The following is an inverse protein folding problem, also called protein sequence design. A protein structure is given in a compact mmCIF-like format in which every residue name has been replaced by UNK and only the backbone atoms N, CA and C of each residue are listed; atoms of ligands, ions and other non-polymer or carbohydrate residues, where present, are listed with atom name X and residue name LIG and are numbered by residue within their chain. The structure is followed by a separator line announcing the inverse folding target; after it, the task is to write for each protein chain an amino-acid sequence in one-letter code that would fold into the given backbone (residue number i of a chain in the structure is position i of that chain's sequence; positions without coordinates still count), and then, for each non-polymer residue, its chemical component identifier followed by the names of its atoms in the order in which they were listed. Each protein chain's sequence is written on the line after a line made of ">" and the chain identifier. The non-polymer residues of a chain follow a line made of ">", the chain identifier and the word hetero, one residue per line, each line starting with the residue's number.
data_IF_453754442001
#
_entry.id   IF_453754442001
#
_cell.length_a   1.000
_cell.length_b   1.000
_cell.length_c   1.000
_cell.angle_alpha   90.00
_cell.angle_beta   90.00
_cell.angle_gamma   90.00
#
_symmetry.space_group_name_H-M   'P 1'
#
loop_
_entity.id
_entity.type
_entity.pdbx_description
1 polymer ?
#
# COMPACT_ATOMS: atom_id res chain seq x y z
N UNK A 1 40.60 -9.25 64.84
CA UNK A 1 40.07 -8.20 64.14
C UNK A 1 40.65 -8.65 62.60
N UNK A 2 41.28 -9.69 61.77
CA UNK A 2 41.41 -9.74 60.43
C UNK A 2 39.97 -10.40 60.01
N UNK A 3 39.79 -11.23 60.20
CA UNK A 3 38.06 -12.03 60.10
C UNK A 3 36.96 -11.34 59.40
N UNK A 4 36.64 -10.01 60.56
CA UNK A 4 35.64 -8.85 60.18
C UNK A 4 36.11 -8.43 58.55
N UNK A 5 37.56 -7.76 58.97
CA UNK A 5 38.16 -7.25 57.75
C UNK A 5 37.68 -7.90 56.27
N UNK A 6 37.94 -9.08 56.50
CA UNK A 6 38.04 -10.60 55.19
C UNK A 6 36.02 -10.56 55.19
N UNK A 7 35.54 -11.19 55.71
CA UNK A 7 33.99 -10.65 55.28
C UNK A 7 33.27 -9.25 54.79
N UNK A 8 34.08 -7.99 55.24
CA UNK A 8 33.52 -6.81 54.94
C UNK A 8 33.90 -7.07 52.86
N UNK A 9 35.03 -7.11 53.04
CA UNK A 9 35.82 -7.24 51.60
C UNK A 9 34.91 -8.16 50.86
N UNK A 10 34.29 -9.29 51.29
CA UNK A 10 33.60 -10.24 50.26
C UNK A 10 32.27 -9.90 50.01
N UNK A 11 31.36 -9.13 51.57
CA UNK A 11 30.22 -8.56 50.63
C UNK A 11 30.10 -7.21 49.93
N UNK A 12 31.30 -6.29 49.93
CA UNK A 12 31.33 -5.54 49.23
C UNK A 12 31.75 -5.78 47.70
N UNK A 13 32.78 -6.88 47.69
CA UNK A 13 32.61 -7.59 46.28
C UNK A 13 31.42 -8.12 45.73
N UNK A 14 30.64 -8.69 46.51
CA UNK A 14 29.54 -9.31 45.72
C UNK A 14 28.17 -8.47 45.17
N UNK A 15 28.28 -7.40 46.47
CA UNK A 15 27.56 -5.87 45.70
C UNK A 15 28.20 -5.50 44.97
N UNK A 16 28.92 -4.77 44.64
CA UNK A 16 29.32 -4.58 43.24
C UNK A 16 29.23 -5.20 42.25
N UNK A 17 29.51 -6.54 42.42
CA UNK A 17 29.13 -7.83 41.15
C UNK A 17 27.95 -7.64 40.83
N UNK A 18 27.02 -7.13 41.75
CA UNK A 18 25.73 -7.73 41.42
C UNK A 18 25.32 -6.37 41.10
N UNK A 19 25.41 -4.73 41.68
CA UNK A 19 25.22 -3.85 40.92
C UNK A 19 25.84 -3.99 39.65
N UNK A 20 26.97 -4.23 38.91
CA UNK A 20 27.57 -4.45 37.61
C UNK A 20 26.22 -5.08 36.81
N UNK A 21 25.93 -6.35 37.67
CA UNK A 21 24.79 -7.29 36.70
C UNK A 21 23.75 -6.62 36.00
N UNK A 22 22.92 -5.99 37.27
CA UNK A 22 21.79 -5.16 37.25
C UNK A 22 21.86 -3.73 36.13
N UNK A 23 22.92 -3.37 36.63
CA UNK A 23 23.48 -2.46 34.53
C UNK A 23 23.27 -2.77 33.78
N UNK A 24 24.14 -4.29 33.63
CA UNK A 24 24.41 -4.62 32.54
C UNK A 24 23.01 -5.38 31.76
N UNK A 25 22.08 -5.50 32.66
CA UNK A 25 20.72 -6.27 32.43
C UNK A 25 19.94 -4.87 32.04
N UNK A 26 20.38 -3.82 32.69
CA UNK A 26 19.38 -2.84 32.50
C UNK A 26 20.05 -1.71 31.15
N UNK A 27 21.20 -1.97 30.66
CA UNK A 27 21.64 -1.84 29.51
C UNK A 27 21.13 -2.89 28.38
N UNK A 28 21.23 -3.60 28.80
CA UNK A 28 21.05 -5.00 27.54
C UNK A 28 19.49 -4.58 27.55
N UNK A 29 18.67 -4.14 27.99
CA UNK A 29 16.98 -3.68 27.82
C UNK A 29 16.72 -2.37 27.27
N UNK A 30 17.87 -1.64 27.46
CA UNK A 30 17.91 -0.49 25.99
C UNK A 30 18.41 -0.36 25.29
N UNK A 31 18.94 -2.16 24.51
CA UNK A 31 19.30 -2.16 22.84
C UNK A 31 18.08 -3.14 22.33
N UNK A 32 17.26 -2.26 21.81
CA UNK A 32 16.18 -2.92 21.23
C UNK A 32 15.72 -3.95 20.81
N UNK A 33 14.41 -3.50 21.63
CA UNK A 33 13.17 -4.22 21.21
C UNK A 33 13.57 -3.96 20.00
N UNK A 34 12.72 -4.97 18.86
CA UNK A 34 11.53 -4.03 17.90
C UNK A 34 10.48 -3.76 18.12
N UNK A 35 10.16 -2.20 18.18
CA UNK A 35 8.63 -2.16 18.81
C UNK A 35 7.49 -3.02 17.59
N UNK A 36 6.68 -3.43 19.20
CA UNK A 36 6.25 -4.47 18.01
C UNK A 36 5.26 -4.09 16.81
N UNK A 37 5.07 -4.59 15.70
CA UNK A 37 4.88 -3.77 14.22
C UNK A 37 3.19 -3.29 14.80
N UNK A 38 3.32 -2.25 15.14
CA UNK A 38 1.72 -1.90 15.30
C UNK A 38 0.49 -2.09 13.86
N UNK A 39 -0.50 -2.78 14.06
CA UNK A 39 -1.09 -3.18 12.84
C UNK A 39 -1.70 -2.07 12.04
N UNK A 40 -0.76 -1.71 11.13
CA UNK A 40 -1.27 -0.38 10.73
C UNK A 40 -2.41 -0.26 10.82
N UNK A 41 -3.03 1.43 10.96
CA UNK A 41 -4.02 1.89 10.64
C UNK A 41 -5.18 1.72 9.38
N UNK A 42 -6.15 1.59 9.06
CA UNK A 42 -7.04 1.14 7.77
C UNK A 42 -5.96 2.62 6.72
N UNK A 43 -5.93 3.70 7.02
CA UNK A 43 -5.44 5.18 6.70
C UNK A 43 -4.23 4.86 6.31
N UNK A 44 -3.40 3.95 7.06
CA UNK A 44 -2.00 3.69 6.73
C UNK A 44 -2.00 2.93 5.57
N UNK A 45 -2.53 1.58 6.00
CA UNK A 45 -2.91 0.88 4.62
C UNK A 45 -3.03 1.28 3.27
N UNK A 46 -4.45 2.29 3.50
CA UNK A 46 -4.98 2.96 2.03
C UNK A 46 -3.94 3.43 1.69
N UNK A 47 -2.54 4.65 2.24
CA UNK A 47 -1.56 5.65 1.90
C UNK A 47 -0.87 4.23 1.20
N UNK A 48 -0.45 3.28 1.59
CA UNK A 48 0.47 2.26 1.37
C UNK A 48 -0.20 1.74 -0.08
N UNK A 49 -1.20 1.25 -0.02
CA UNK A 49 -1.68 0.94 -1.53
C UNK A 49 -1.32 1.55 -2.82
N UNK A 50 -2.12 3.16 -2.58
CA UNK A 50 -2.26 3.84 -3.54
C UNK A 50 -0.30 4.14 -3.67
N UNK A 51 0.48 4.40 -2.80
CA UNK A 51 2.25 4.52 -3.08
C UNK A 51 2.83 3.27 -3.69
N UNK A 52 2.63 1.71 -3.78
CA UNK A 52 2.87 0.89 -4.22
C UNK A 52 2.03 1.02 -5.95
N UNK A 53 0.91 1.31 -6.21
CA UNK A 53 0.25 1.74 -7.58
C UNK A 53 1.16 2.75 -8.05
N UNK A 54 1.65 3.44 -7.74
CA UNK A 54 2.72 4.72 -8.60
C UNK A 54 4.05 4.48 -8.17
N UNK A 55 4.82 3.63 -7.76
CA UNK A 55 5.42 2.81 -7.82
C UNK A 55 5.59 1.65 -8.65
N UNK A 56 4.73 1.19 -8.96
CA UNK A 56 4.51 0.25 -10.35
C UNK A 56 4.38 1.00 -11.65
N UNK A 57 4.20 1.99 -11.65
CA UNK A 57 3.76 2.72 -12.59
C UNK A 57 5.23 3.57 -12.75
N UNK A 58 6.13 4.32 -11.75
CA UNK A 58 7.09 4.43 -12.06
C UNK A 58 7.96 3.49 -12.68
N UNK A 59 7.60 2.43 -11.90
CA UNK A 59 9.05 1.41 -12.60
C UNK A 59 8.61 0.62 -13.76
N UNK A 60 7.76 0.40 -13.91
CA UNK A 60 7.05 -0.69 -14.81
C UNK A 60 5.76 0.14 -15.74
N UNK A 61 5.55 1.63 -15.64
CA UNK A 61 4.62 2.26 -16.33
C UNK A 61 4.54 1.79 -17.81
N UNK A 62 5.49 1.47 -18.74
CA UNK A 62 5.33 0.82 -20.14
C UNK A 62 5.67 -0.34 -20.33
N UNK A 63 5.41 -0.61 -19.58
CA UNK A 63 5.47 -2.42 -19.66
C UNK A 63 3.92 -2.82 -20.04
N UNK A 64 3.76 -3.58 -21.25
CA UNK A 64 2.57 -4.24 -21.57
C UNK A 64 2.40 -5.59 -20.92
N UNK A 65 1.49 -5.80 -20.28
CA UNK A 65 0.91 -6.57 -19.44
C UNK A 65 -0.33 -7.31 -19.81
N UNK A 66 -1.30 -6.77 -21.08
CA UNK A 66 -2.29 -7.24 -21.63
C UNK A 66 -1.84 -6.97 -22.82
N UNK A 67 -1.76 -8.29 -23.84
CA UNK A 67 -1.59 -8.26 -25.18
C UNK A 67 -3.14 -8.45 -26.29
N UNK A 68 -3.73 -7.82 -26.87
CA UNK A 68 -4.42 -7.92 -28.36
C UNK A 68 -5.93 -8.36 -27.16
N UNK A 69 -6.11 -7.03 -26.36
CA UNK A 69 -7.43 -7.14 -25.61
C UNK A 69 -8.16 -5.87 -26.70
N UNK A 70 -9.15 -7.04 -27.08
CA UNK A 70 -10.34 -6.72 -27.80
C UNK A 70 -11.14 -5.30 -27.72
N UNK A 71 -10.89 -4.31 -28.26
CA UNK A 71 -11.82 -2.82 -27.72
C UNK A 71 -13.50 -2.81 -27.95
N UNK A 72 -14.13 -2.44 -27.85
CA UNK A 72 -15.82 -2.72 -27.89
C UNK A 72 -15.70 -2.02 -29.97
N UNK A 73 -15.01 -1.47 -30.39
CA UNK A 73 -14.68 -1.38 -31.63
C UNK A 73 -13.95 -2.49 -32.47
N UNK A 74 -14.20 -4.09 -31.65
CA UNK A 74 -13.48 -4.83 -32.80
C UNK A 74 -12.24 -4.93 -33.19
N UNK A 75 -11.37 -3.62 -32.66
CA UNK A 75 -9.80 -3.56 -32.78
C UNK A 75 -9.17 -4.15 -31.49
N UNK A 76 -7.90 -4.77 -31.49
CA UNK A 76 -7.03 -5.07 -30.98
C UNK A 76 -6.29 -4.26 -30.16
N UNK A 77 -5.59 -3.60 -28.67
CA UNK A 77 -4.72 -2.87 -28.60
C UNK A 77 -4.34 -3.81 -27.04
N UNK A 78 -2.87 -3.26 -27.29
CA UNK A 78 -1.88 -3.58 -26.01
C UNK A 78 -2.08 -2.79 -25.14
N UNK A 79 -1.98 -3.35 -23.60
CA UNK A 79 -2.06 -2.15 -22.65
C UNK A 79 -1.20 -2.13 -21.80
N UNK A 80 -0.42 -1.23 -20.99
CA UNK A 80 0.56 -1.08 -20.29
C UNK A 80 0.26 -1.12 -19.31
N UNK A 81 1.51 -1.13 -17.84
CA UNK A 81 1.02 -1.00 -16.81
C UNK A 81 -0.17 0.64 -16.21
N UNK A 82 0.57 1.32 -16.91
CA UNK A 82 0.07 3.05 -16.70
C UNK A 82 -1.39 3.23 -17.41
N UNK A 83 -1.61 2.62 -18.92
CA UNK A 83 -2.54 2.51 -19.27
C UNK A 83 -3.67 1.82 -18.67
N UNK A 84 -3.79 0.64 -17.89
CA UNK A 84 -4.32 -0.74 -17.23
C UNK A 84 -4.71 0.58 -16.03
N UNK A 85 -3.75 0.91 -15.17
CA UNK A 85 -3.90 1.70 -14.04
C UNK A 85 -5.15 2.83 -14.13
N UNK A 86 -5.05 3.69 -15.00
CA UNK A 86 -5.47 4.55 -15.80
C UNK A 86 -7.34 4.40 -16.06
N UNK A 87 -7.32 3.38 -16.98
CA UNK A 87 -8.32 2.50 -17.26
C UNK A 87 -9.18 2.36 -16.40
N UNK A 88 -8.96 1.58 -15.44
CA UNK A 88 -9.26 0.67 -14.37
C UNK A 88 -10.06 1.59 -13.29
N UNK A 89 -9.19 2.83 -12.49
CA UNK A 89 -9.66 3.92 -11.86
C UNK A 89 -10.46 4.75 -12.19
N UNK A 90 -10.46 4.87 -13.88
CA UNK A 90 -11.30 5.90 -14.57
C UNK A 90 -12.59 5.73 -14.54
N UNK A 91 -12.98 4.13 -15.20
CA UNK A 91 -13.80 3.84 -14.76
C UNK A 91 -14.62 4.22 -13.53
N UNK A 92 -14.45 3.91 -12.53
CA UNK A 92 -15.20 4.15 -11.27
C UNK A 92 -15.03 5.73 -10.71
N UNK A 93 -14.19 6.76 -11.31
CA UNK A 93 -14.12 8.15 -11.26
C UNK A 93 -13.10 8.10 -10.09
N UNK A 94 -12.23 7.30 -9.57
CA UNK A 94 -11.01 6.98 -8.69
C UNK A 94 -9.78 7.71 -9.03
N UNK A 95 -9.28 8.97 -7.60
CA UNK A 95 -8.18 9.44 -8.12
C UNK A 95 -7.19 9.09 -6.89
N UNK A 96 -6.37 9.38 -6.99
CA UNK A 96 -5.17 9.13 -5.84
C UNK A 96 -5.42 10.59 -4.63
N UNK A 97 -5.11 10.13 -3.71
CA UNK A 97 -5.49 10.95 -2.79
C UNK A 97 -4.18 12.39 -1.84
N UNK A 98 -2.91 11.91 -3.24
CA UNK A 98 -2.11 12.48 -3.60
C UNK A 98 -1.88 13.36 -4.60
N UNK A 99 -1.95 14.92 -4.93
CA UNK A 99 -2.19 14.90 -5.88
C UNK A 99 -1.05 14.87 -7.35
N UNK A 100 0.15 15.02 -6.33
CA UNK A 100 1.69 14.35 -7.08
C UNK A 100 1.40 13.01 -8.24
N UNK A 101 0.81 11.95 -7.31
CA UNK A 101 0.11 10.72 -7.75
C UNK A 101 -0.37 10.58 -8.79
N UNK A 102 -1.57 11.41 -8.81
CA UNK A 102 -2.53 11.77 -10.00
C UNK A 102 -1.48 12.53 -11.36
N UNK A 103 -0.66 13.86 -10.87
CA UNK A 103 0.41 13.91 -11.94
C UNK A 103 1.05 12.97 -12.83
N UNK A 104 1.88 12.00 -12.05
CA UNK A 104 3.08 10.88 -12.47
C UNK A 104 2.05 9.93 -13.44
N UNK A 105 0.87 9.57 -12.72
CA UNK A 105 0.02 8.77 -13.61
C UNK A 105 -0.37 9.10 -15.02
N UNK A 106 -1.00 10.52 -14.89
CA UNK A 106 -1.22 11.39 -15.58
C UNK A 106 0.23 11.64 -16.96
N UNK A 107 1.31 11.87 -16.89
CA UNK A 107 2.34 12.10 -17.78
C UNK A 107 2.77 10.45 -17.87
N UNK A 108 2.62 9.78 -17.00
CA UNK A 108 2.75 8.24 -18.00
C UNK A 108 2.32 7.94 -18.75
N UNK A 109 0.54 8.24 -18.80
CA UNK A 109 0.05 7.98 -20.09
C UNK A 109 0.55 8.64 -21.31
N UNK A 110 0.23 10.10 -20.90
CA UNK A 110 0.90 10.78 -22.33
C UNK A 110 2.40 10.83 -22.52
N UNK A 111 3.42 10.12 -22.58
CA UNK A 111 4.53 9.26 -22.89
C UNK A 111 4.06 8.00 -23.17
N UNK A 112 3.02 7.10 -22.76
CA UNK A 112 2.94 5.43 -22.96
C UNK A 112 2.94 5.08 -24.23
N UNK A 113 2.87 6.02 -25.36
CA UNK A 113 3.05 6.01 -27.12
C UNK A 113 4.42 6.43 -27.12
N UNK A 114 5.85 7.09 -26.44
CA UNK A 114 6.47 7.63 -27.06
C UNK A 114 7.51 6.11 -27.20
N UNK A 115 8.08 6.71 -28.43
CA UNK A 115 9.11 4.90 -28.98
C UNK A 115 10.50 5.18 -28.09
N UNK A 116 10.07 4.20 -26.92
CA UNK A 116 11.85 4.26 -25.91
C UNK A 116 11.28 4.50 -25.01
N UNK A 117 10.01 5.34 -24.56
CA UNK A 117 9.81 5.65 -23.19
C UNK A 117 10.08 4.43 -22.49
N UNK A 118 11.14 5.41 -21.31
CA UNK A 118 11.12 4.03 -19.89
C UNK A 118 11.01 5.17 -19.17
N UNK A 119 9.76 4.59 -17.97
CA UNK A 119 9.10 5.58 -17.14
C UNK A 119 10.15 5.34 -15.69
N UNK A 120 10.94 4.67 -15.23
CA UNK A 120 11.69 5.36 -14.44
C UNK A 120 12.67 5.51 -14.85
N UNK A 121 13.29 5.89 -15.69
CA UNK A 121 14.73 7.24 -16.38
C UNK A 121 13.97 8.87 -16.53
N UNK A 122 12.72 8.16 -16.98
CA UNK A 122 11.73 9.70 -17.20
C UNK A 122 11.60 10.24 -16.03
N UNK A 123 10.88 9.86 -15.02
CA UNK A 123 10.63 10.34 -13.76
C UNK A 123 11.57 10.50 -12.76
N UNK A 124 12.54 9.87 -12.89
CA UNK A 124 14.00 10.28 -12.34
C UNK A 124 14.45 11.29 -12.47
N UNK A 125 14.56 11.68 -13.65
CA UNK A 125 15.17 12.76 -14.43
C UNK A 125 14.43 13.99 -14.55
N UNK A 126 12.90 14.08 -13.97
CA UNK A 126 12.58 14.99 -14.16
C UNK A 126 12.32 15.94 -14.15
N UNK A 127 11.99 17.18 -14.83
CA UNK A 127 12.51 18.56 -14.13
C UNK A 127 11.65 19.29 -13.16
N UNK A 128 10.40 18.65 -12.76
CA UNK A 128 9.88 18.62 -11.36
C UNK A 128 10.66 17.94 -10.33
N UNK A 129 11.17 18.98 -9.66
CA UNK A 129 11.98 18.24 -8.01
C UNK A 129 10.85 17.13 -6.99
N UNK A 130 9.68 17.56 -7.18
CA UNK A 130 8.91 16.55 -6.19
C UNK A 130 8.90 15.41 -7.39
N UNK A 131 8.28 15.31 -7.93
CA UNK A 131 8.51 13.97 -9.03
C UNK A 131 9.29 13.33 -9.15
N UNK A 132 10.67 14.10 -9.43
CA UNK A 132 12.10 13.46 -9.08
C UNK A 132 12.29 12.87 -7.84
N UNK A 133 12.27 13.22 -6.82
CA UNK A 133 11.94 12.97 -5.75
C UNK A 133 11.76 12.12 -4.92
N UNK A 134 10.08 12.15 -5.21
CA UNK A 134 9.31 10.83 -5.10
C UNK A 134 9.55 9.57 -6.28
N UNK A 135 9.77 9.99 -7.53
CA UNK A 135 10.05 8.86 -8.13
C UNK A 135 11.57 7.81 -7.64
N UNK A 136 12.62 8.66 -7.81
CA UNK A 136 13.82 8.23 -6.78
C UNK A 136 13.94 7.76 -5.48
N UNK A 137 12.84 8.14 -4.69
CA UNK A 137 12.36 6.94 -3.55
C UNK A 137 12.04 5.92 -3.73
N UNK A 138 10.85 6.01 -4.63
CA UNK A 138 10.25 4.67 -5.14
C UNK A 138 11.06 3.67 -5.82
N UNK A 139 12.19 3.91 -6.63
CA UNK A 139 12.96 3.29 -7.51
C UNK A 139 14.11 2.62 -6.46
N UNK A 140 14.61 3.19 -5.24
CA UNK A 140 15.40 2.63 -4.66
C UNK A 140 14.44 1.92 -3.23
N UNK A 141 13.74 2.43 -2.98
CA UNK A 141 12.99 1.53 -2.45
C UNK A 141 12.56 -0.28 -2.62
N UNK A 142 13.45 -1.21 -1.68
CA UNK A 142 13.55 -2.77 -2.36
C UNK A 142 12.21 -3.66 -1.45
N UNK A 143 11.14 -2.98 -2.11
CA UNK A 143 10.20 -3.74 -2.03
C UNK A 143 10.53 -5.20 -2.90
N UNK A 144 11.52 -5.91 -2.88
CA UNK A 144 11.33 -6.89 -3.90
C UNK A 144 10.23 -7.62 -3.16
N UNK A 145 9.35 -8.10 -4.72
CA UNK A 145 8.60 -8.72 -5.24
C UNK A 145 8.91 -10.06 -4.25
N UNK A 146 7.62 -10.58 -3.88
CA UNK A 146 8.12 -12.74 -3.36
C UNK A 146 8.70 -13.22 -4.32
N UNK A 147 9.68 -13.19 -4.36
CA UNK A 147 10.88 -14.65 -5.07
C UNK A 147 10.09 -16.10 -4.56
N UNK A 148 8.94 -16.28 -5.00
CA UNK A 148 8.45 -17.40 -4.71
C UNK A 148 7.59 -18.39 -5.91
N UNK A 149 7.47 -17.30 -6.69
CA UNK A 149 6.99 -18.98 -7.99
C UNK A 149 7.93 -18.97 -8.99
N UNK A 150 8.31 -20.25 -9.13
CA UNK A 150 8.96 -20.69 -9.96
C UNK A 150 8.10 -20.79 -11.17
N UNK A 151 8.61 -20.80 -12.57
CA UNK A 151 7.56 -20.81 -13.64
C UNK A 151 6.91 -19.81 -14.31
N UNK A 152 6.81 -19.10 -13.85
CA UNK A 152 5.76 -17.91 -14.46
C UNK A 152 6.71 -17.18 -15.04
N UNK A 153 6.22 -16.39 -16.50
CA UNK A 153 6.67 -15.45 -17.12
C UNK A 153 6.97 -13.97 -16.00
N UNK A 154 7.78 -12.93 -16.22
CA UNK A 154 8.25 -11.94 -15.68
C UNK A 154 6.48 -10.93 -15.54
N UNK A 155 6.24 -11.08 -16.75
CA UNK A 155 4.90 -9.79 -17.02
C UNK A 155 3.63 -10.99 -16.76
N UNK A 156 3.56 -11.84 -15.95
CA UNK A 156 2.15 -12.70 -15.97
C UNK A 156 2.28 -12.58 -14.59
N UNK A 157 3.40 -12.43 -13.64
CA UNK A 157 4.00 -11.77 -12.40
C UNK A 157 3.65 -10.63 -12.05
N UNK A 158 3.62 -9.46 -13.14
CA UNK A 158 3.73 -8.53 -12.54
C UNK A 158 1.81 -8.27 -13.17
N UNK A 159 1.31 -8.30 -14.09
CA UNK A 159 -0.10 -8.09 -14.56
C UNK A 159 -0.39 -8.66 -12.92
N UNK A 160 -0.76 -10.08 -12.54
CA UNK A 160 -1.19 -10.48 -11.75
C UNK A 160 -1.38 -9.69 -9.82
N UNK A 161 0.19 -8.59 -9.75
CA UNK A 161 0.29 -8.17 -8.78
C UNK A 161 -0.29 -6.84 -9.09
N UNK A 162 -0.27 -6.36 -10.05
CA UNK A 162 -1.08 -4.64 -10.64
C UNK A 162 -2.44 -4.97 -10.31
N UNK A 163 -3.02 -5.89 -10.85
CA UNK A 163 -4.57 -6.77 -10.70
C UNK A 163 -5.15 -6.36 -8.91
N UNK A 164 -4.28 -7.30 -8.18
CA UNK A 164 -4.49 -7.11 -7.09
C UNK A 164 -4.15 -6.05 -6.76
N UNK A 165 -3.19 -5.05 -6.46
CA UNK A 165 -3.25 -3.52 -5.96
C UNK A 165 -4.58 -2.57 -6.65
N UNK A 166 -4.77 -2.51 -7.59
CA UNK A 166 -6.00 -2.31 -8.09
C UNK A 166 -7.04 -2.28 -7.42
N UNK A 167 -7.68 -3.81 -7.25
CA UNK A 167 -8.44 -4.19 -6.37
C UNK A 167 -8.43 -4.04 -4.60
N UNK A 168 -6.83 -3.87 -4.35
CA UNK A 168 -7.00 -3.83 -2.60
C UNK A 168 -7.43 -2.38 -2.93
N UNK A 169 -6.87 -1.46 -3.55
CA UNK A 169 -7.59 0.33 -3.49
C UNK A 169 -8.71 0.18 -3.94
N UNK A 170 -9.59 -0.56 -4.60
CA UNK A 170 -10.73 -0.14 -4.80
C UNK A 170 -11.32 -0.79 -3.62
N UNK A 171 -11.18 -1.83 -2.62
CA UNK A 171 -11.63 -2.24 -1.27
C UNK A 171 -11.06 -1.04 -0.54
N UNK A 172 -10.52 -0.79 -0.26
CA UNK A 172 -9.84 0.94 0.36
C UNK A 172 -11.41 1.59 0.54
N UNK A 173 -11.51 2.26 -0.88
CA UNK A 173 -12.24 3.01 -1.19
C UNK A 173 -13.71 2.53 -1.12
N UNK A 174 -13.97 1.62 -0.84
CA UNK A 174 -15.61 1.17 -0.91
C UNK A 174 -15.64 0.86 0.78
N UNK A 175 -14.68 0.74 1.54
CA UNK A 175 -14.49 0.63 3.10
C UNK A 175 -14.98 2.06 3.33
N UNK A 176 -14.19 2.75 3.24
CA UNK A 176 -14.37 4.47 3.24
C UNK A 176 -15.50 4.96 2.88
N UNK A 177 -16.14 4.74 2.00
CA UNK A 177 -17.23 4.63 1.28
C UNK A 177 -18.53 4.57 2.62
N UNK A 178 -18.65 3.23 2.61
CA UNK A 178 -19.14 2.40 3.69
C UNK A 178 -19.11 3.01 5.11
N UNK A 179 -18.29 3.92 5.29
CA UNK A 179 -18.10 4.21 7.18
C UNK A 179 -18.43 5.73 6.69
N UNK A 180 -18.75 6.16 5.85
CA UNK A 180 -19.17 7.46 5.49
C UNK A 180 -20.50 7.23 5.86
N UNK A 181 -21.34 6.30 4.88
CA UNK A 181 -22.51 6.49 4.95
C UNK A 181 -23.34 5.64 6.61
N UNK A 182 -22.66 5.36 6.69
CA UNK A 182 -22.63 4.80 8.14
C UNK A 182 -23.11 6.01 9.23
N UNK A 183 -22.24 7.20 9.09
CA UNK A 183 -22.64 7.90 9.71
C UNK A 183 -23.19 9.33 9.74
N UNK A 184 -23.80 9.10 8.01
CA UNK A 184 -24.78 10.04 7.70
C UNK A 184 -26.25 9.24 8.16
N UNK A 185 -26.70 7.61 8.23
CA UNK A 185 -27.32 7.52 8.44
C UNK A 185 -27.61 7.23 10.25
N UNK A 186 -26.47 7.26 10.61
CA UNK A 186 -26.61 7.68 12.37
C UNK A 186 -27.00 8.88 12.67
N UNK A 187 -26.77 10.08 11.40
CA UNK A 187 -27.14 11.68 11.73
C UNK A 187 -28.36 11.63 11.45
N UNK A 188 -28.86 10.53 10.29
CA UNK A 188 -30.25 11.04 9.52
C UNK A 188 -31.39 11.17 10.54
N UNK A 189 -32.07 12.32 11.02
CA UNK A 189 -33.32 12.21 12.16
C UNK A 189 -34.32 12.97 10.99
N UNK A 190 -35.23 12.56 11.29
CA UNK A 190 -36.80 12.90 10.52
C UNK A 190 -36.98 12.73 9.46
N UNK A 191 -36.06 12.39 8.50
CA UNK A 191 -36.05 12.30 7.19
C UNK A 191 -35.71 11.06 6.57
N UNK A 192 -37.16 10.45 6.35
CA UNK A 192 -37.28 9.37 5.97
C UNK A 192 -36.98 8.50 4.63
N UNK A 193 -37.60 9.56 3.66
CA UNK A 193 -37.07 9.44 2.22
C UNK A 193 -35.49 9.63 1.95
N UNK A 194 -34.70 10.04 3.02
CA UNK A 194 -33.43 10.29 2.81
C UNK A 194 -32.82 9.31 3.50
N UNK A 195 -33.43 8.69 4.48
CA UNK A 195 -33.37 7.52 5.64
C UNK A 195 -33.07 6.45 4.49
N UNK A 196 -33.93 6.10 3.55
CA UNK A 196 -34.24 4.89 2.48
C UNK A 196 -32.94 5.24 1.67
N UNK A 197 -32.84 5.94 0.79
CA UNK A 197 -32.09 6.17 -0.20
C UNK A 197 -30.56 5.97 0.24
N UNK A 198 -30.10 6.49 1.83
CA UNK A 198 -28.59 6.33 2.06
C UNK A 198 -28.76 4.60 2.46
N UNK A 199 -29.70 4.11 3.12
CA UNK A 199 -29.87 2.62 3.18
C UNK A 199 -29.42 1.99 2.18
N UNK A 200 -30.49 2.26 1.52
CA UNK A 200 -29.82 1.28 -0.22
C UNK A 200 -28.69 1.36 -0.63
N UNK A 201 -28.35 2.98 -1.06
CA UNK A 201 -26.47 3.23 -1.52
C UNK A 201 -25.81 2.32 -0.28
N UNK A 202 -25.84 2.13 1.04
CA UNK A 202 -25.20 1.02 1.62
C UNK A 202 -25.56 -0.24 1.49
N UNK A 203 -26.56 -1.00 1.20
CA UNK A 203 -26.79 -2.12 0.67
C UNK A 203 -25.83 -2.41 -0.45
N UNK A 204 -25.91 -1.27 -1.70
CA UNK A 204 -25.49 -1.26 -2.60
C UNK A 204 -23.91 -1.11 -2.82
N UNK A 205 -23.23 -0.78 -2.05
CA UNK A 205 -22.29 -0.91 -1.72
C UNK A 205 -21.44 -1.49 -1.41
N UNK A 206 -22.02 -2.35 -0.07
CA UNK A 206 -21.56 -3.72 0.55
C UNK A 206 -21.78 -4.69 -0.45
N UNK A 207 -22.89 -5.05 -1.69
CA UNK A 207 -22.53 -5.83 -2.81
C UNK A 207 -21.32 -6.10 -2.91
N UNK A 208 -20.95 -4.38 -3.39
CA UNK A 208 -19.83 -4.53 -4.53
C UNK A 208 -18.52 -4.73 -3.57
N UNK A 209 -18.18 -4.16 -1.96
CA UNK A 209 -17.29 -4.85 -1.41
C UNK A 209 -17.31 -6.55 -1.52
N UNK A 210 -18.46 -7.43 -1.08
CA UNK A 210 -18.48 -8.38 -1.33
C UNK A 210 -17.85 -8.86 -2.62
N UNK A 211 -18.19 -8.55 -3.57
CA UNK A 211 -17.68 -8.98 -5.10
C UNK A 211 -15.98 -8.89 -5.16
N UNK A 212 -15.81 -7.56 -4.93
CA UNK A 212 -14.19 -6.99 -4.55
C UNK A 212 -13.03 -7.78 -3.85
N UNK A 213 -13.71 -8.27 -2.56
CA UNK A 213 -13.61 -9.70 -1.68
C UNK A 213 -13.59 -11.23 -2.22
N UNK A 214 -14.19 -11.18 -3.25
CA UNK A 214 -13.95 -12.61 -3.78
C UNK A 214 -13.43 -12.83 -4.70
N UNK A 215 -13.32 -11.77 -5.44
CA UNK A 215 -11.92 -11.61 -6.43
C UNK A 215 -10.78 -11.34 -5.92
N UNK A 216 -10.05 -10.81 -4.76
CA UNK A 216 -9.25 -11.20 -3.84
C UNK A 216 -8.69 -12.16 -3.06
N UNK A 217 -9.66 -13.26 -3.53
CA UNK A 217 -9.85 -14.72 -2.97
C UNK A 217 -10.26 -14.51 -1.20
N UNK A 218 -10.64 -13.32 -0.79
CA UNK A 218 -11.36 -13.30 0.55
C UNK A 218 -12.79 -13.84 0.69
N UNK A 219 -12.84 -14.60 1.33
CA UNK A 219 -14.30 -15.38 1.12
C UNK A 219 -14.36 -14.10 2.73
N UNK A 220 -15.50 -13.49 2.59
CA UNK A 220 -16.17 -12.83 4.01
C UNK A 220 -17.34 -14.05 4.28
N UNK A 221 -16.67 -15.18 5.25
CA UNK A 221 -17.45 -15.36 6.08
C UNK A 221 -18.93 -14.44 6.49
N UNK A 222 -20.40 -14.26 6.38
CA UNK A 222 -20.70 -13.57 7.04
C UNK A 222 -21.49 -14.23 8.48
#
# INVERSE_FOLDING_TARGET
>A
ATLIATMNKFIRSGQDAQAKEQQRQQQGQAAAQPEPLQPATPQQQAKKVEYMLIQAVVRHGEQIIYDNVETADGQTTSLNVAQYISYDLGADELTFSLPIYNKILQEALEHSSDPGFKAEEFFMKHPDMEISKVATEMSFDKFQLRKGAKLRSGEEVLREQIVHLVLDFRMDFVKEKLKKLQIEIAQCTGDNERMISLIKDYQETQKLRNTIARELGNEIII
#
